data_IF_327575874464
#
_entry.id   IF_327575874464
#
_cell.length_a   1.000
_cell.length_b   1.000
_cell.length_c   1.000
_cell.angle_alpha   90.00
_cell.angle_beta   90.00
_cell.angle_gamma   90.00
#
_symmetry.space_group_name_H-M   'P 1'
#
loop_
_entity.id
_entity.type
_entity.pdbx_description
1 polymer ?
#
# COMPACT_ATOMS: atom_id res chain seq x y z
N UNK A 1 13.79 5.35 -13.27
CA UNK A 1 13.39 5.13 -14.12
C UNK A 1 11.65 5.34 -14.07
N UNK A 2 11.54 6.89 -14.71
CA UNK A 2 10.26 7.45 -14.65
C UNK A 2 9.38 6.52 -15.35
N UNK A 3 8.21 5.87 -15.19
CA UNK A 3 7.22 5.20 -16.07
C UNK A 3 7.54 3.68 -15.60
N UNK A 4 7.88 3.32 -14.20
CA UNK A 4 8.16 2.02 -13.92
C UNK A 4 7.10 1.63 -12.84
N UNK A 5 6.93 -0.13 -12.44
CA UNK A 5 5.98 -0.17 -11.21
C UNK A 5 6.82 -0.73 -10.25
N UNK A 6 6.74 -0.03 -8.81
CA UNK A 6 7.44 -0.93 -7.66
C UNK A 6 6.08 -1.43 -6.91
N UNK A 7 6.68 -3.02 -6.75
CA UNK A 7 6.03 -3.69 -5.93
C UNK A 7 6.20 -3.61 -4.60
N UNK A 8 5.42 -3.24 -3.10
CA UNK A 8 6.16 -2.87 -2.14
C UNK A 8 5.72 -4.63 -1.76
N UNK A 9 5.60 -5.44 -1.16
CA UNK A 9 5.91 -6.94 -1.15
C UNK A 9 5.47 -6.55 0.93
N UNK A 10 4.50 -7.20 1.47
CA UNK A 10 4.22 -7.50 3.23
C UNK A 10 4.88 -7.97 3.34
N UNK A 11 5.28 -9.25 2.24
CA UNK A 11 6.11 -10.71 2.84
C UNK A 11 5.10 -11.71 3.88
N UNK A 12 3.80 -11.17 3.55
CA UNK A 12 2.94 -12.50 4.29
C UNK A 12 2.52 -12.85 3.31
N UNK A 13 2.45 -14.39 3.08
CA UNK A 13 1.98 -15.42 2.23
C UNK A 13 0.71 -15.44 1.92
N UNK A 14 -0.28 -15.18 2.34
CA UNK A 14 -1.80 -15.16 2.89
C UNK A 14 -2.02 -14.61 3.69
N UNK A 15 -2.99 -13.31 3.12
CA UNK A 15 -3.70 -12.56 4.26
C UNK A 15 -5.03 -13.50 5.10
N UNK A 16 -4.82 -13.70 6.31
CA UNK A 16 -5.85 -14.18 7.01
C UNK A 16 -7.38 -13.74 7.09
N UNK A 17 -8.53 -14.05 7.46
CA UNK A 17 -9.55 -13.66 8.03
C UNK A 17 -9.81 -12.44 8.36
N UNK A 18 -9.31 -12.55 9.63
CA UNK A 18 -8.68 -11.74 11.02
C UNK A 18 -7.86 -10.40 10.74
N UNK A 19 -7.59 -10.49 9.80
CA UNK A 19 -5.89 -9.65 9.33
C UNK A 19 -6.41 -8.55 8.32
N UNK A 20 -6.38 -7.41 8.95
CA UNK A 20 -6.54 -6.17 8.50
C UNK A 20 -4.93 -5.24 7.62
N UNK A 21 -4.91 -5.38 6.51
CA UNK A 21 -3.95 -4.65 6.09
C UNK A 21 -4.12 -3.00 5.44
N UNK A 22 -3.28 -2.25 6.08
CA UNK A 22 -3.59 -0.70 5.85
C UNK A 22 -2.21 -0.57 5.17
N UNK A 23 -2.27 0.50 4.21
CA UNK A 23 -1.32 1.29 3.47
C UNK A 23 -1.41 2.58 3.76
N UNK A 24 -0.52 3.28 4.33
CA UNK A 24 -0.27 4.75 4.26
C UNK A 24 0.74 5.17 3.15
N UNK A 25 0.51 6.87 3.09
CA UNK A 25 1.88 7.37 2.57
C UNK A 25 2.09 8.50 2.60
N UNK A 26 3.31 9.00 3.35
CA UNK A 26 4.13 10.29 3.41
C UNK A 26 4.35 10.43 4.92
N UNK A 27 3.90 11.74 5.12
CA UNK A 27 4.52 12.29 6.79
C UNK A 27 3.08 12.27 7.41
N UNK A 28 2.32 12.61 6.42
CA UNK A 28 0.58 12.51 7.33
C UNK A 28 0.17 11.20 7.27
N UNK A 29 0.63 10.32 6.90
CA UNK A 29 0.23 8.79 7.04
C UNK A 29 -1.12 8.73 6.03
N UNK A 30 -1.20 9.18 5.23
CA UNK A 30 -2.68 9.17 4.53
C UNK A 30 -3.00 7.75 3.87
N UNK A 31 -4.32 7.48 4.24
CA UNK A 31 -4.67 6.03 3.91
C UNK A 31 -4.71 5.98 2.61
N UNK A 32 -3.97 5.21 1.45
CA UNK A 32 -3.76 5.23 -0.08
C UNK A 32 -3.88 3.57 0.00
N UNK A 33 -4.67 2.69 0.78
CA UNK A 33 -5.06 1.39 0.40
C UNK A 33 -5.39 0.66 1.41
N UNK A 34 -6.58 0.16 1.45
CA UNK A 34 -6.84 -0.58 2.94
C UNK A 34 -7.58 -2.23 2.65
N UNK A 35 -7.05 -3.37 2.98
CA UNK A 35 -7.85 -4.41 2.87
C UNK A 35 -8.13 -5.01 4.06
N UNK A 36 -9.57 -5.70 4.11
CA UNK A 36 -9.84 -6.18 5.54
C UNK A 36 -10.67 -7.63 4.69
N UNK A 37 -10.44 -9.02 5.12
CA UNK A 37 -10.95 -9.96 4.43
C UNK A 37 -12.42 -10.10 5.17
N UNK A 38 -12.68 -10.03 6.16
CA UNK A 38 -13.49 -10.28 7.19
C UNK A 38 -15.02 -9.35 6.98
N UNK A 39 -14.24 -7.88 6.48
CA UNK A 39 -15.12 -6.73 6.09
C UNK A 39 -15.35 -7.05 4.41
N UNK A 40 -14.85 -7.56 3.76
CA UNK A 40 -14.72 -7.64 2.75
C UNK A 40 -14.41 -6.60 1.72
N UNK A 41 -12.89 -5.96 2.42
CA UNK A 41 -12.96 -4.63 2.07
C UNK A 41 -11.17 -4.83 0.89
N UNK A 42 -11.71 -4.01 -0.27
CA UNK A 42 -10.69 -4.11 -0.94
C UNK A 42 -10.51 -2.91 -1.55
N UNK A 43 -9.82 -2.06 -1.12
CA UNK A 43 -9.89 -0.67 -1.74
C UNK A 43 -8.59 0.55 -1.49
N UNK A 44 -8.41 0.94 -2.47
CA UNK A 44 -7.17 2.01 -3.26
C UNK A 44 -8.01 3.11 -2.80
N UNK A 45 -7.48 4.09 -2.13
CA UNK A 45 -7.69 5.31 -1.42
C UNK A 45 -6.62 6.54 -2.48
N UNK A 46 -7.28 7.76 -3.03
CA UNK A 46 -6.14 8.16 -3.69
C UNK A 46 -6.09 9.42 -2.63
N UNK A 47 -5.19 10.10 -2.14
CA UNK A 47 -4.56 11.90 -1.75
C UNK A 47 -5.50 12.53 -2.33
N UNK A 48 -5.30 13.86 -1.27
CA UNK A 48 -5.81 14.84 -1.97
C UNK A 48 -5.49 15.66 -3.14
N UNK A 49 -3.73 15.24 -3.38
CA UNK A 49 -3.32 15.91 -4.14
C UNK A 49 -3.49 15.09 -5.77
N UNK A 50 -4.81 14.23 -5.28
CA UNK A 50 -4.99 13.40 -7.10
C UNK A 50 -4.01 12.10 -7.61
N UNK A 51 -2.52 12.46 -6.88
CA UNK A 51 -1.27 11.46 -7.50
C UNK A 51 -1.47 9.74 -7.60
N UNK A 52 -2.13 9.37 -7.10
CA UNK A 52 -2.59 8.18 -6.74
C UNK A 52 -3.46 7.22 -7.49
N UNK A 53 -4.18 7.67 -8.24
CA UNK A 53 -5.26 8.02 -8.83
C UNK A 53 -5.03 6.88 -10.21
N UNK A 54 -5.94 5.72 -10.31
CA UNK A 54 -5.73 4.78 -11.40
C UNK A 54 -4.20 4.06 -11.18
N UNK A 55 -3.64 4.38 -10.11
CA UNK A 55 -2.16 4.03 -10.41
C UNK A 55 -1.88 2.93 -9.23
N UNK A 56 -2.54 2.86 -7.89
CA UNK A 56 -2.63 1.67 -6.94
C UNK A 56 -3.31 0.76 -7.34
N UNK A 57 -2.35 -0.34 -7.05
CA UNK A 57 -2.79 -1.94 -6.93
C UNK A 57 -2.81 -2.36 -6.03
N UNK A 58 -3.77 -3.26 -5.30
CA UNK A 58 -3.82 -3.83 -4.55
C UNK A 58 -3.47 -5.71 -5.23
N UNK A 59 -3.02 -6.83 -4.04
CA UNK A 59 -2.68 -7.98 -4.37
C UNK A 59 -3.83 -8.57 -3.92
N UNK A 60 -4.64 -9.29 -3.64
CA UNK A 60 -5.94 -9.66 -2.89
C UNK A 60 -5.19 -10.75 -1.96
N UNK A 61 -4.06 -11.75 -2.59
CA UNK A 61 -3.43 -12.70 -1.92
C UNK A 61 -2.38 -12.78 -0.89
N UNK A 62 -2.05 -11.42 -0.83
CA UNK A 62 -0.46 -10.96 0.10
C UNK A 62 -1.05 -9.71 0.73
N UNK A 63 -1.56 -9.22 0.07
CA UNK A 63 -1.63 -7.47 0.64
C UNK A 63 -0.92 -6.50 -0.16
N UNK A 64 0.19 -7.09 -0.97
CA UNK A 64 0.87 -6.40 -1.52
C UNK A 64 0.26 -5.12 -2.50
N UNK A 65 1.26 -3.62 -2.38
CA UNK A 65 0.76 -2.50 -3.02
C UNK A 65 1.63 -2.41 -4.00
N UNK A 66 0.92 -2.22 -5.79
CA UNK A 66 1.70 -2.26 -6.59
C UNK A 66 1.49 -0.75 -6.80
N UNK A 67 2.37 0.03 -6.87
CA UNK A 67 2.28 1.54 -7.29
C UNK A 67 2.63 1.41 -8.84
N UNK A 68 1.69 1.50 -9.78
CA UNK A 68 2.33 1.93 -11.54
C UNK A 68 2.71 3.33 -11.97
N UNK A 69 3.52 3.59 -12.66
CA UNK A 69 3.85 4.49 -13.20
C UNK A 69 4.56 5.60 -12.51
N UNK A 70 5.62 5.13 -11.49
CA UNK A 70 5.97 6.06 -9.92
C UNK A 70 6.84 7.07 -11.26
N UNK A 71 6.75 8.13 -10.29
CA UNK A 71 7.34 9.78 -10.80
C UNK A 71 7.92 9.92 -9.77
N UNK A 72 8.58 11.57 -9.59
CA UNK A 72 9.19 11.81 -8.67
C UNK A 72 7.81 11.80 -7.05
N UNK A 73 7.26 12.66 -7.90
CA UNK A 73 6.33 13.10 -6.66
C UNK A 73 5.54 11.93 -6.01
N UNK A 74 5.89 10.45 -6.38
CA UNK A 74 5.18 9.32 -5.97
C UNK A 74 6.46 8.65 -5.24
N UNK A 75 7.48 8.87 -5.18
CA UNK A 75 8.58 8.76 -4.20
C UNK A 75 8.58 9.47 -2.61
N UNK A 76 8.69 8.56 -1.86
CA UNK A 76 8.85 9.21 -0.38
C UNK A 76 8.30 7.50 0.36
N UNK A 77 8.20 7.93 1.90
CA UNK A 77 7.71 6.75 2.75
C UNK A 77 6.34 6.10 2.53
N UNK A 78 6.07 4.71 2.41
CA UNK A 78 4.91 3.85 2.76
C UNK A 78 5.40 3.52 3.75
N UNK A 79 4.08 3.05 4.86
CA UNK A 79 3.73 2.49 6.16
C UNK A 79 3.04 1.28 5.46
N UNK A 80 3.21 0.51 6.22
CA UNK A 80 2.37 -1.09 5.85
C UNK A 80 2.09 -0.94 7.62
N UNK A 81 0.82 -1.40 7.54
CA UNK A 81 0.06 -1.73 9.11
C UNK A 81 -0.28 -2.63 8.73
N UNK A 82 -0.31 -3.86 9.46
CA UNK A 82 -1.10 -5.27 9.74
C UNK A 82 -1.62 -5.58 10.81
N UNK A 83 -2.66 -5.64 11.04
CA UNK A 83 -3.39 -5.73 12.14
C UNK A 83 -4.54 -7.33 12.44
N UNK A 84 -3.56 -8.09 12.64
CA UNK A 84 -4.27 -9.08 12.98
C UNK A 84 -3.83 -9.81 14.20
N UNK A 85 -3.42 -10.98 14.36
CA UNK A 85 -3.10 -11.90 15.88
C UNK A 85 -1.77 -11.17 16.08
N UNK A 86 -0.62 -10.82 15.24
CA UNK A 86 0.57 -10.25 15.71
C UNK A 86 0.47 -8.74 14.92
N UNK A 87 0.39 -7.51 15.68
CA UNK A 87 0.33 -6.35 15.11
C UNK A 87 1.87 -6.11 14.12
N UNK A 88 1.68 -6.12 12.80
CA UNK A 88 2.79 -5.83 11.97
C UNK A 88 3.32 -4.56 11.47
N UNK A 89 4.12 -3.96 11.70
CA UNK A 89 4.19 -2.82 10.52
C UNK A 89 5.56 -2.61 10.26
N UNK A 90 5.58 -2.16 8.84
CA UNK A 90 6.54 -2.06 8.17
C UNK A 90 6.26 -0.76 7.08
N UNK A 91 7.99 -0.30 7.08
CA UNK A 91 8.22 1.23 6.18
C UNK A 91 8.80 1.06 4.94
N UNK A 92 8.61 1.43 4.01
CA UNK A 92 9.12 1.11 2.59
C UNK A 92 9.54 2.95 2.39
N UNK A 93 11.27 2.98 1.85
CA UNK A 93 11.31 3.76 1.13
C UNK A 93 11.73 3.81 -0.59
N UNK A 94 10.70 4.57 -1.08
CA UNK A 94 10.54 4.63 -2.63
C UNK A 94 11.57 5.79 -3.04
N UNK A 95 12.30 5.74 -3.80
CA UNK A 95 13.31 6.48 -4.50
C UNK A 95 13.42 6.48 -6.04
N UNK A 96 13.10 7.74 -6.60
CA UNK A 96 13.20 7.61 -7.98
C UNK A 96 14.57 8.69 -8.53
N UNK A 97 15.14 7.91 -8.64
CA UNK A 97 16.36 8.50 -9.84
C UNK A 97 16.33 8.51 -11.03
#
# INVERSE_FOLDING_TARGET
>A
MEGDSVTLQTGVTKIQYDDDILWKFGAETSLIAKISIEKQIFSTFDVPDGRFRDRLKLDDKTGSLTVKNITTEHAGRFELEINGVKLTSKTFTVSVY
#
